data_IF_949117797295
#
_entry.id   IF_949117797295
#
_cell.length_a   1.000
_cell.length_b   1.000
_cell.length_c   1.000
_cell.angle_alpha   90.00
_cell.angle_beta   90.00
_cell.angle_gamma   90.00
#
_symmetry.space_group_name_H-M   'P 1'
#
loop_
_entity.id
_entity.type
_entity.pdbx_description
1 polymer ?
#
# COMPACT_ATOMS: atom_id res chain seq x y z
N UNK A 1 -22.82 -26.67 -37.65
CA UNK A 1 -22.42 -27.59 -35.87
C UNK A 1 -21.57 -27.66 -35.22
N UNK A 2 -21.17 -26.24 -34.54
CA UNK A 2 -20.04 -26.08 -33.96
C UNK A 2 -20.11 -26.72 -32.43
N UNK A 3 -19.48 -27.42 -32.02
CA UNK A 3 -19.34 -27.98 -30.67
C UNK A 3 -19.36 -26.98 -29.54
N UNK A 4 -20.17 -26.48 -28.66
CA UNK A 4 -20.16 -25.87 -27.64
C UNK A 4 -18.99 -26.37 -27.09
N UNK A 5 -17.99 -26.04 -26.21
CA UNK A 5 -17.27 -26.68 -25.57
C UNK A 5 -17.32 -26.66 -24.32
N UNK A 6 -17.62 -27.75 -23.36
CA UNK A 6 -17.75 -27.69 -22.06
C UNK A 6 -16.72 -27.57 -21.33
N UNK A 7 -17.68 -26.41 -20.68
CA UNK A 7 -16.60 -25.68 -19.63
C UNK A 7 -17.01 -26.64 -18.43
N UNK A 8 -15.70 -27.54 -17.98
CA UNK A 8 -15.30 -28.47 -17.18
C UNK A 8 -15.07 -27.23 -15.85
N UNK A 9 -16.26 -27.95 -14.41
CA UNK A 9 -16.54 -26.90 -13.13
C UNK A 9 -15.13 -27.17 -12.82
N UNK A 10 -15.03 -26.08 -12.39
CA UNK A 10 -12.80 -25.92 -11.49
C UNK A 10 -13.43 -27.10 -10.42
N UNK A 11 -12.15 -27.99 -10.26
CA UNK A 11 -12.24 -29.06 -9.41
C UNK A 11 -12.16 -28.40 -8.16
N UNK A 12 -13.13 -28.75 -6.63
CA UNK A 12 -12.76 -28.09 -5.43
C UNK A 12 -11.76 -27.89 -4.57
N UNK A 13 -11.26 -26.98 -4.03
CA UNK A 13 -10.11 -26.46 -3.57
C UNK A 13 -10.03 -28.24 -2.42
N UNK A 14 -9.05 -28.58 -2.35
CA UNK A 14 -8.05 -29.84 -1.10
C UNK A 14 -8.29 -28.51 0.26
N UNK A 15 -8.84 -29.63 1.77
CA UNK A 15 -9.08 -29.29 2.92
C UNK A 15 -8.25 -29.94 3.60
N UNK A 16 -7.29 -29.61 4.63
CA UNK A 16 -6.68 -30.47 5.28
C UNK A 16 -6.71 -29.44 6.96
N UNK A 17 -7.01 -30.21 8.20
CA UNK A 17 -6.65 -29.86 9.68
C UNK A 17 -5.66 -30.71 9.84
N UNK A 18 -4.38 -30.18 10.25
CA UNK A 18 -3.23 -30.31 10.95
C UNK A 18 -3.22 -30.27 11.87
N UNK A 19 -2.16 -30.96 13.10
CA UNK A 19 -2.02 -30.86 13.96
C UNK A 19 0.07 -30.07 13.72
N UNK A 20 0.75 -29.69 14.73
CA UNK A 20 1.73 -29.16 14.79
C UNK A 20 3.03 -29.99 14.63
N UNK A 21 2.43 -31.25 15.58
CA UNK A 21 3.37 -32.66 15.04
C UNK A 21 3.18 -32.64 13.48
N UNK A 22 2.56 -33.32 13.03
CA UNK A 22 1.91 -33.60 11.30
C UNK A 22 2.92 -32.56 10.52
N UNK A 23 2.43 -31.58 10.97
CA UNK A 23 3.46 -30.86 9.63
C UNK A 23 4.85 -30.54 9.96
N UNK A 24 5.07 -30.52 11.22
CA UNK A 24 6.80 -31.24 11.54
C UNK A 24 6.96 -32.19 10.83
N UNK A 25 6.39 -33.49 11.04
CA UNK A 25 6.89 -34.55 10.14
C UNK A 25 6.65 -34.87 8.68
N UNK A 26 5.80 -33.99 8.64
CA UNK A 26 5.97 -33.91 6.83
C UNK A 26 6.49 -33.02 6.22
N UNK A 27 7.20 -31.87 6.99
CA UNK A 27 8.20 -30.58 6.67
C UNK A 27 9.65 -31.78 6.58
N UNK A 28 10.05 -32.54 7.69
CA UNK A 28 10.99 -33.21 7.75
C UNK A 28 11.32 -34.19 6.50
N UNK A 29 10.10 -34.90 6.42
CA UNK A 29 10.08 -36.13 5.16
C UNK A 29 9.76 -35.37 4.02
N UNK A 30 9.84 -34.39 3.91
CA UNK A 30 9.59 -33.31 2.69
C UNK A 30 11.56 -32.59 2.74
N UNK A 31 11.77 -32.45 3.33
CA UNK A 31 13.23 -32.20 3.57
C UNK A 31 13.32 -30.22 3.06
N UNK A 32 11.95 -29.80 3.78
CA UNK A 32 11.44 -28.56 3.32
C UNK A 32 11.65 -27.66 4.98
N UNK A 33 12.82 -26.93 5.22
CA UNK A 33 13.07 -26.21 6.03
C UNK A 33 12.17 -24.62 6.15
N UNK A 34 11.41 -24.67 6.61
CA UNK A 34 10.23 -23.61 6.97
C UNK A 34 11.28 -22.05 7.39
N UNK A 35 10.91 -20.86 6.34
CA UNK A 35 11.74 -19.53 6.33
C UNK A 35 11.20 -18.22 6.87
N UNK A 36 11.72 -17.13 7.11
CA UNK A 36 11.45 -16.51 7.51
C UNK A 36 9.49 -15.69 6.71
N UNK A 37 8.56 -15.19 7.30
CA UNK A 37 7.11 -15.07 6.65
C UNK A 37 6.39 -16.39 7.14
N UNK A 38 7.00 -17.87 7.05
CA UNK A 38 6.58 -18.94 7.31
C UNK A 38 5.57 -19.08 8.85
N UNK A 39 4.69 -19.37 8.78
CA UNK A 39 3.60 -19.68 10.56
C UNK A 39 4.83 -20.76 11.51
N UNK A 40 5.33 -21.57 10.76
CA UNK A 40 6.09 -22.98 10.67
C UNK A 40 7.69 -22.62 11.08
N UNK A 41 8.17 -21.31 11.29
CA UNK A 41 9.57 -20.57 11.49
C UNK A 41 9.71 -21.21 13.09
N UNK A 42 9.08 -21.54 13.76
CA UNK A 42 8.80 -21.87 15.59
C UNK A 42 8.24 -23.62 15.40
N UNK A 43 7.98 -23.83 14.94
CA UNK A 43 7.69 -25.46 14.99
C UNK A 43 8.38 -26.06 15.47
N UNK A 44 8.22 -26.73 16.70
CA UNK A 44 9.50 -28.27 17.13
C UNK A 44 9.06 -29.29 17.17
N UNK A 45 10.31 -30.36 16.80
CA UNK A 45 9.92 -31.81 17.38
C UNK A 45 8.84 -31.84 18.28
N UNK A 46 8.19 -33.11 17.57
CA UNK A 46 7.28 -33.59 18.86
C UNK A 46 7.61 -34.09 19.61
N UNK A 47 6.50 -34.52 21.31
CA UNK A 47 7.46 -34.73 22.71
C UNK A 47 7.83 -36.40 22.00
N UNK A 48 8.82 -36.69 22.51
CA UNK A 48 9.09 -38.43 22.58
C UNK A 48 7.43 -39.18 22.72
N UNK A 49 7.15 -40.16 22.32
CA UNK A 49 6.09 -40.88 22.50
C UNK A 49 5.03 -40.10 21.92
N UNK A 50 4.51 -39.62 21.61
CA UNK A 50 3.35 -38.85 20.68
C UNK A 50 3.02 -40.05 19.61
N UNK A 51 1.82 -40.56 19.98
CA UNK A 51 1.09 -41.40 18.86
C UNK A 51 1.27 -40.65 17.78
N UNK A 52 1.81 -41.62 16.64
CA UNK A 52 2.07 -41.13 15.27
C UNK A 52 0.28 -40.67 14.44
N UNK A 53 0.45 -39.41 14.01
CA UNK A 53 -1.08 -39.58 13.62
C UNK A 53 -1.55 -40.03 12.74
N UNK A 54 -2.90 -40.85 12.62
CA UNK A 54 -3.28 -42.10 12.04
C UNK A 54 -3.98 -41.99 10.48
N UNK A 55 -4.06 -40.80 10.65
CA UNK A 55 -4.88 -40.59 9.19
C UNK A 55 -4.49 -39.21 7.98
N UNK A 56 -3.48 -39.01 7.89
CA UNK A 56 -2.80 -37.63 7.17
C UNK A 56 -2.60 -38.85 5.85
N UNK A 57 -3.09 -38.81 4.73
CA UNK A 57 -2.74 -38.73 3.54
C UNK A 57 -1.95 -37.83 2.94
N UNK A 58 -0.20 -38.24 3.57
CA UNK A 58 0.71 -37.47 2.96
C UNK A 58 0.63 -37.60 1.12
N UNK A 59 0.03 -36.75 0.63
CA UNK A 59 -0.45 -36.66 -0.85
C UNK A 59 0.61 -35.79 -1.26
N UNK A 60 1.17 -35.65 -2.45
CA UNK A 60 1.89 -34.67 -3.31
C UNK A 60 1.11 -33.36 -3.16
N UNK A 61 -0.24 -33.15 -3.24
CA UNK A 61 -1.15 -31.91 -2.53
C UNK A 61 -0.86 -31.09 -1.32
N UNK A 62 -0.92 -31.90 -0.16
CA UNK A 62 -0.59 -31.45 0.76
C UNK A 62 0.80 -30.93 1.19
N UNK A 63 1.53 -31.89 -0.10
CA UNK A 63 3.56 -31.23 -0.02
C UNK A 63 3.23 -29.81 -0.26
N UNK A 64 2.69 -29.95 -1.85
CA UNK A 64 2.96 -28.26 -2.46
C UNK A 64 2.33 -27.65 -1.44
N UNK A 65 0.89 -27.46 -0.47
CA UNK A 65 0.68 -26.45 -0.09
C UNK A 65 0.98 -26.24 1.15
N UNK A 66 2.38 -26.87 2.09
CA UNK A 66 3.40 -27.14 2.93
C UNK A 66 3.84 -26.31 2.50
N UNK A 67 4.97 -26.31 1.64
CA UNK A 67 6.16 -25.95 0.33
C UNK A 67 5.82 -24.32 0.42
N UNK A 68 4.31 -24.03 0.34
CA UNK A 68 3.89 -22.45 0.09
C UNK A 68 3.83 -21.62 1.24
N UNK A 69 3.42 -22.59 2.21
CA UNK A 69 3.50 -22.31 3.61
C UNK A 69 4.72 -21.74 4.27
N UNK A 70 5.93 -22.87 4.20
CA UNK A 70 7.08 -23.12 4.77
C UNK A 70 8.17 -22.23 4.17
N UNK A 71 7.91 -21.72 2.60
CA UNK A 71 9.12 -21.12 2.03
C UNK A 71 8.07 -20.53 1.14
N UNK A 72 6.96 -19.45 1.62
CA UNK A 72 6.36 -18.21 0.60
C UNK A 72 7.75 -17.29 -0.23
N UNK A 73 7.34 -16.84 -0.87
CA UNK A 73 7.97 -15.57 -1.59
C UNK A 73 7.01 -14.38 -1.18
N UNK A 74 5.57 -14.53 -1.06
CA UNK A 74 4.00 -13.65 -1.34
C UNK A 74 3.88 -13.95 0.06
N UNK A 75 3.59 -13.39 1.29
CA UNK A 75 2.62 -13.47 2.09
C UNK A 75 1.47 -12.34 2.23
N UNK A 76 0.44 -12.87 2.53
CA UNK A 76 -0.93 -11.81 2.21
C UNK A 76 -1.98 -11.88 3.72
N UNK A 77 -2.56 -11.30 4.58
CA UNK A 77 -2.93 -11.41 5.60
C UNK A 77 -4.54 -10.95 5.03
N UNK A 78 -5.90 -11.57 5.20
CA UNK A 78 -6.74 -11.12 5.19
C UNK A 78 -7.61 -11.07 6.43
N UNK A 79 -7.86 -10.11 6.68
CA UNK A 79 -8.87 -9.74 8.38
C UNK A 79 -10.46 -9.84 7.88
N UNK A 80 -10.73 -11.24 8.55
CA UNK A 80 -12.13 -11.00 8.39
C UNK A 80 -12.93 -11.31 10.43
N UNK A 81 -13.31 -10.53 10.02
CA UNK A 81 -14.66 -10.10 11.77
C UNK A 81 -15.79 -10.85 11.65
N UNK A 82 -15.97 -12.26 12.11
CA UNK A 82 -17.08 -12.81 12.80
C UNK A 82 -17.02 -12.12 13.81
N UNK A 83 -18.86 -11.98 14.60
CA UNK A 83 -19.32 -11.51 15.55
C UNK A 83 -18.26 -11.47 17.17
N UNK A 84 -17.37 -11.77 17.09
CA UNK A 84 -17.00 -12.33 18.38
C UNK A 84 -15.31 -11.80 18.66
N UNK A 85 -14.22 -12.14 17.41
CA UNK A 85 -13.21 -11.80 17.59
C UNK A 85 -12.82 -11.63 16.21
N UNK A 86 -11.70 -10.89 15.64
CA UNK A 86 -11.13 -10.46 14.74
C UNK A 86 -9.85 -11.83 14.41
N UNK A 87 -10.56 -12.03 13.21
CA UNK A 87 -9.63 -13.62 12.70
C UNK A 87 -8.81 -12.96 11.32
N UNK A 88 -7.74 -13.69 11.32
CA UNK A 88 -6.72 -13.65 9.93
C UNK A 88 -6.76 -14.73 8.88
N UNK A 89 -7.28 -14.99 7.84
CA UNK A 89 -6.60 -15.99 6.67
C UNK A 89 -5.54 -15.54 5.91
N UNK A 90 -4.23 -15.92 6.39
CA UNK A 90 -3.45 -15.91 5.83
C UNK A 90 -3.36 -16.61 4.43
N UNK A 91 -2.46 -16.05 3.55
CA UNK A 91 -2.27 -16.60 2.25
C UNK A 91 -1.05 -16.44 1.74
N UNK A 92 -0.25 -17.78 1.54
CA UNK A 92 1.06 -17.76 1.08
C UNK A 92 1.32 -18.49 -0.45
N UNK A 93 2.04 -17.29 -0.91
CA UNK A 93 2.41 -17.79 -2.40
C UNK A 93 3.78 -18.15 -2.61
N UNK A 94 3.92 -18.35 -3.99
CA UNK A 94 5.39 -18.28 -4.66
C UNK A 94 5.62 -17.47 -5.75
N UNK A 95 6.36 -16.89 -5.80
CA UNK A 95 6.80 -16.16 -6.80
C UNK A 95 6.76 -16.39 -7.90
N UNK A 96 5.60 -16.19 -9.56
CA UNK A 96 5.46 -16.95 -10.40
C UNK A 96 4.17 -17.98 -10.71
N UNK A 97 3.79 -18.36 -9.08
CA UNK A 97 2.98 -19.06 -9.55
C UNK A 97 1.35 -18.45 -9.23
N UNK A 98 0.67 -18.58 -9.54
CA UNK A 98 -1.12 -17.83 -9.63
C UNK A 98 -1.69 -18.42 -8.50
N UNK A 99 -1.08 -19.35 -7.83
CA UNK A 99 -1.93 -20.35 -6.76
C UNK A 99 -1.50 -20.07 -5.38
N UNK A 100 -2.18 -20.20 -4.52
CA UNK A 100 -1.92 -19.50 -3.09
C UNK A 100 -2.36 -20.59 -2.15
N UNK A 101 -2.14 -20.66 -1.38
CA UNK A 101 -2.13 -22.01 0.28
C UNK A 101 -2.84 -20.85 1.11
N UNK A 102 -4.09 -21.25 1.25
CA UNK A 102 -4.89 -20.38 2.70
C UNK A 102 -4.81 -21.20 3.77
N UNK A 103 -4.39 -20.58 4.90
CA UNK A 103 -3.52 -20.89 6.41
C UNK A 103 -4.58 -20.07 7.24
N UNK A 104 -4.96 -20.75 8.33
CA UNK A 104 -5.76 -20.77 9.80
C UNK A 104 -4.86 -21.19 10.79
N UNK A 105 -4.81 -20.82 11.90
CA UNK A 105 -4.42 -21.37 12.94
C UNK A 105 -5.88 -21.64 14.10
N UNK A 106 -6.22 -22.11 14.67
CA UNK A 106 -6.73 -22.38 16.17
C UNK A 106 -6.18 -23.01 16.89
N UNK A 107 -6.30 -23.01 18.06
CA UNK A 107 -5.09 -23.72 18.86
C UNK A 107 -4.07 -24.30 18.32
N UNK A 108 -3.98 -25.79 18.48
CA UNK A 108 -3.51 -26.32 17.82
C UNK A 108 -3.66 -27.29 16.52
N UNK A 109 -4.77 -26.89 16.11
CA UNK A 109 -5.17 -26.94 14.67
C UNK A 109 -4.50 -26.24 13.38
N UNK A 110 -4.43 -26.69 12.49
CA UNK A 110 -4.11 -25.90 11.50
C UNK A 110 -4.42 -26.16 10.16
N UNK A 111 -5.60 -25.35 9.72
CA UNK A 111 -6.52 -25.22 8.73
C UNK A 111 -5.68 -24.69 7.23
N UNK A 112 -5.55 -25.74 6.31
CA UNK A 112 -4.49 -25.42 5.34
C UNK A 112 -6.28 -25.46 3.68
N UNK A 113 -6.41 -24.94 2.88
CA UNK A 113 -6.99 -24.48 1.80
C UNK A 113 -5.79 -24.92 0.30
N UNK A 114 -6.18 -25.71 -0.32
CA UNK A 114 -5.16 -25.35 -1.39
C UNK A 114 -5.45 -26.17 -2.69
N UNK A 115 -5.00 -25.72 -3.96
CA UNK A 115 -5.11 -24.54 -4.46
C UNK A 115 -6.28 -23.37 -4.15
N UNK A 116 -5.76 -22.34 -3.47
CA UNK A 116 -6.88 -20.91 -3.99
C UNK A 116 -5.55 -20.06 -4.98
N UNK A 117 -6.83 -20.22 -6.30
CA UNK A 117 -6.42 -19.34 -7.62
C UNK A 117 -6.24 -17.68 -6.72
N UNK A 118 -5.34 -16.87 -7.61
CA UNK A 118 -5.34 -15.63 -7.62
C UNK A 118 -6.45 -15.09 -7.83
N UNK A 119 -7.28 -15.59 -9.02
CA UNK A 119 -8.54 -14.59 -9.37
C UNK A 119 -9.61 -14.95 -8.14
N UNK A 120 -9.59 -16.23 -7.32
CA UNK A 120 -10.72 -16.44 -6.17
C UNK A 120 -10.36 -15.24 -5.10
N UNK A 121 -9.17 -15.10 -4.91
CA UNK A 121 -8.29 -14.37 -3.55
C UNK A 121 -9.05 -12.62 -3.80
N UNK A 122 -8.76 -12.46 -5.54
CA UNK A 122 -9.23 -11.26 -5.52
C UNK A 122 -10.84 -10.36 -5.72
N UNK A 123 -11.98 -12.00 -5.98
CA UNK A 123 -13.37 -12.32 -5.48
C UNK A 123 -13.43 -11.95 -3.86
N UNK A 124 -12.63 -12.73 -3.45
CA UNK A 124 -12.88 -12.68 -1.87
C UNK A 124 -12.84 -11.61 -1.23
N UNK A 125 -11.93 -10.53 -1.68
CA UNK A 125 -11.60 -9.09 -1.60
C UNK A 125 -12.64 -8.29 -1.72
N UNK A 126 -13.13 -8.05 -3.26
CA UNK A 126 -14.17 -7.85 -3.72
C UNK A 126 -15.26 -7.75 -3.49
N UNK A 127 -15.67 -9.19 -3.08
CA UNK A 127 -16.83 -9.10 -2.17
C UNK A 127 -17.18 -8.54 -0.36
N UNK A 128 -15.47 -8.74 0.53
CA UNK A 128 -15.70 -7.82 0.91
C UNK A 128 -15.43 -6.29 1.48
N UNK A 129 -15.42 -6.00 0.73
CA UNK A 129 -15.00 -4.44 0.06
C UNK A 129 -16.63 -3.76 -0.54
N UNK A 130 -17.30 -4.59 -1.04
CA UNK A 130 -18.77 -4.22 -2.14
C UNK A 130 -18.02 -3.58 -3.23
N UNK A 131 -16.75 -4.04 -3.89
CA UNK A 131 -16.32 -3.42 -4.62
C UNK A 131 -17.09 -3.09 -5.64
N UNK A 132 -18.25 -3.90 -6.47
CA UNK A 132 -18.83 -3.72 -7.38
C UNK A 132 -20.33 -2.65 -7.04
N UNK A 133 -20.20 -2.14 -5.86
CA UNK A 133 -21.25 -0.93 -5.85
C UNK A 133 -20.28 -0.17 -6.09
N UNK A 134 -21.17 1.03 -6.55
CA UNK A 134 -20.84 2.49 -7.11
C UNK A 134 -19.97 2.91 -6.08
N UNK A 135 -18.63 3.51 -5.80
CA UNK A 135 -18.13 4.51 -5.09
C UNK A 135 -17.84 5.96 -5.64
N UNK A 136 -18.68 7.13 -4.59
CA UNK A 136 -18.31 7.96 -5.27
C UNK A 136 -16.75 9.04 -4.59
N UNK A 137 -16.38 9.56 -5.23
CA UNK A 137 -14.80 10.20 -5.42
C UNK A 137 -14.82 11.99 -4.99
N UNK A 138 -14.26 12.75 -4.52
CA UNK A 138 -14.08 13.73 -4.26
C UNK A 138 -12.64 14.05 -4.43
N UNK A 139 -11.78 12.87 -4.57
CA UNK A 139 -10.75 13.52 -5.17
C UNK A 139 -9.53 13.97 -3.91
N UNK A 140 -10.11 13.29 -2.39
CA UNK A 140 -9.73 13.96 -1.20
C UNK A 140 -8.47 12.77 -1.05
N UNK A 141 -7.16 13.74 -0.67
CA UNK A 141 -5.88 12.93 -0.44
C UNK A 141 -5.59 13.15 0.96
N UNK A 142 -4.85 12.57 1.64
CA UNK A 142 -3.69 12.92 2.71
C UNK A 142 -2.51 11.96 2.73
N UNK A 143 -1.47 12.46 3.48
CA UNK A 143 -0.36 11.75 3.30
C UNK A 143 0.53 12.06 4.81
N UNK A 144 0.12 11.52 5.65
CA UNK A 144 0.26 11.12 7.03
C UNK A 144 1.31 10.46 7.34
N UNK A 145 1.75 10.80 8.72
CA UNK A 145 2.62 10.31 9.32
C UNK A 145 1.76 9.45 10.67
N UNK A 146 2.58 8.68 11.04
CA UNK A 146 1.62 7.68 12.30
C UNK A 146 0.51 8.94 13.05
N UNK A 147 1.18 10.69 13.66
CA UNK A 147 0.89 10.36 14.97
C UNK A 147 -0.14 11.65 14.29
N UNK A 148 -0.46 12.07 12.67
CA UNK A 148 -1.81 12.47 12.79
C UNK A 148 -2.46 11.53 11.74
N UNK A 149 -2.08 10.07 11.77
CA UNK A 149 -2.89 9.00 11.52
C UNK A 149 -3.76 8.92 13.17
N UNK A 150 -3.02 8.42 13.94
CA UNK A 150 -4.22 8.26 15.16
C UNK A 150 -4.46 9.29 15.66
N UNK A 151 -4.14 10.38 15.36
CA UNK A 151 -5.38 11.73 15.37
C UNK A 151 -6.72 11.35 14.53
N UNK A 152 -6.44 11.57 13.54
CA UNK A 152 -7.40 11.46 12.35
C UNK A 152 -8.70 10.16 12.78
N UNK A 153 -8.15 8.99 13.35
CA UNK A 153 -9.05 8.32 13.85
C UNK A 153 -10.01 8.61 14.80
N UNK A 154 -9.13 9.45 15.90
CA UNK A 154 -9.81 9.84 17.25
C UNK A 154 -11.20 10.69 16.35
N UNK A 155 -10.49 12.13 15.71
CA UNK A 155 -11.56 12.95 14.78
C UNK A 155 -12.45 12.29 14.21
N UNK A 156 -12.63 11.20 13.56
CA UNK A 156 -13.58 10.67 13.37
C UNK A 156 -14.48 10.01 14.08
N UNK A 157 -14.03 9.56 15.27
CA UNK A 157 -14.85 8.94 16.57
C UNK A 157 -15.25 10.12 17.19
N UNK A 158 -14.98 11.47 17.36
CA UNK A 158 -15.47 12.47 18.05
C UNK A 158 -16.67 13.29 17.79
N UNK A 159 -16.53 13.17 15.65
CA UNK A 159 -17.84 13.42 15.11
C UNK A 159 -18.43 12.15 15.34
N UNK A 160 -18.32 11.46 14.88
CA UNK A 160 -18.90 10.11 15.25
C UNK A 160 -20.13 10.11 16.24
N UNK A 161 -19.58 9.84 17.74
CA UNK A 161 -20.11 10.18 18.75
C UNK A 161 -21.09 11.84 19.17
N UNK A 162 -20.32 12.60 19.03
CA UNK A 162 -21.28 13.84 18.55
C UNK A 162 -22.92 13.86 17.95
N UNK A 163 -22.77 13.27 16.46
CA UNK A 163 -23.78 13.06 15.65
C UNK A 163 -24.63 12.15 15.94
N UNK A 164 -24.14 11.12 16.87
CA UNK A 164 -25.21 9.70 17.79
C UNK A 164 -25.74 10.42 18.65
N UNK A 165 -25.11 11.35 19.70
CA UNK A 165 -25.98 12.17 20.65
C UNK A 165 -26.82 13.03 20.37
N UNK A 166 -26.57 13.65 19.37
CA UNK A 166 -27.33 14.66 18.77
C UNK A 166 -29.04 13.99 18.18
N UNK A 167 -28.41 12.74 17.80
CA UNK A 167 -29.54 12.07 16.92
C UNK A 167 -30.59 10.88 18.49
N UNK A 168 -29.44 10.85 19.57
CA UNK A 168 -30.48 10.33 20.20
C UNK A 168 -31.44 11.66 20.93
N UNK A 169 -30.74 12.85 21.29
CA UNK A 169 -31.63 14.11 21.69
C UNK A 169 -32.84 14.48 20.87
N UNK A 170 -32.64 14.07 19.72
CA UNK A 170 -33.20 14.44 18.49
C UNK A 170 -33.28 16.04 18.24
N UNK A 171 -31.53 16.36 18.07
CA UNK A 171 -31.23 17.58 17.89
C UNK A 171 -30.84 17.99 16.38
N UNK A 172 -30.27 18.65 15.93
CA UNK A 172 -29.44 18.30 14.73
C UNK A 172 -27.90 18.28 15.10
N UNK A 173 -27.42 17.32 13.98
CA UNK A 173 -25.80 17.50 14.28
C UNK A 173 -25.24 18.55 14.53
N UNK A 174 -23.89 18.46 15.94
CA UNK A 174 -23.42 20.12 16.41
C UNK A 174 -21.84 20.01 15.05
N UNK A 175 -21.90 21.39 15.30
CA UNK A 175 -20.53 21.63 14.72
C UNK A 175 -19.37 21.24 15.57
N UNK A 176 -18.91 20.34 15.13
CA UNK A 176 -17.73 19.33 15.75
C UNK A 176 -16.09 20.54 16.60
N UNK A 177 -16.19 20.80 17.76
CA UNK A 177 -15.36 21.78 18.88
C UNK A 177 -14.42 20.55 19.56
N UNK A 178 -13.26 20.18 19.39
CA UNK A 178 -12.75 19.97 20.66
C UNK A 178 -11.74 20.95 20.71
N UNK A 179 -10.81 20.24 21.68
CA UNK A 179 -8.96 20.04 21.99
C UNK A 179 -8.47 18.55 22.09
N UNK A 180 -7.01 18.95 22.61
CA UNK A 180 -6.16 17.37 22.33
C UNK A 180 -6.91 16.71 23.78
N UNK A 181 -7.58 17.10 24.47
CA UNK A 181 -7.82 16.39 26.19
C UNK A 181 -8.83 15.70 25.32
N UNK A 182 -10.12 16.41 25.10
CA UNK A 182 -11.21 16.01 24.68
C UNK A 182 -11.15 14.56 23.60
N UNK A 183 -10.20 14.99 22.89
CA UNK A 183 -9.91 13.95 21.70
C UNK A 183 -8.90 12.86 22.95
N UNK A 184 -8.56 12.85 23.69
CA UNK A 184 -7.91 11.77 24.49
C UNK A 184 -8.53 11.29 25.25
N UNK A 185 -9.93 11.88 25.96
CA UNK A 185 -11.36 11.30 26.54
C UNK A 185 -11.73 10.79 25.57
N UNK A 186 -11.71 10.96 24.30
CA UNK A 186 -12.90 10.26 23.45
C UNK A 186 -11.98 8.87 22.96
N UNK A 187 -10.64 8.88 22.36
CA UNK A 187 -9.78 7.78 22.49
C UNK A 187 -10.06 6.87 23.58
N UNK A 188 -9.59 7.08 24.73
CA UNK A 188 -9.82 5.89 26.06
C UNK A 188 -11.33 5.43 26.22
N UNK A 189 -12.38 6.42 25.66
CA UNK A 189 -14.24 6.03 26.26
C UNK A 189 -14.08 4.97 24.76
N UNK A 190 -13.84 4.73 23.63
CA UNK A 190 -13.61 4.47 22.42
C UNK A 190 -12.97 2.48 22.43
N UNK A 191 -12.22 2.59 23.02
CA UNK A 191 -11.60 1.49 23.30
C UNK A 191 -11.60 0.40 24.36
N UNK A 192 -12.73 0.89 25.09
CA UNK A 192 -13.86 -0.04 25.88
C UNK A 192 -14.48 -0.98 25.14
N UNK A 193 -13.87 -2.48 25.51
CA UNK A 193 -14.32 -3.20 24.49
C UNK A 193 -14.28 -3.25 22.93
N UNK A 194 -15.37 -4.12 22.43
CA UNK A 194 -14.92 -4.35 21.06
C UNK A 194 -16.00 -3.88 20.11
N UNK A 195 -16.25 -2.71 19.65
CA UNK A 195 -17.05 -2.01 18.71
C UNK A 195 -16.67 -1.64 17.66
N UNK A 196 -16.61 -2.50 16.32
CA UNK A 196 -16.26 -1.78 15.24
C UNK A 196 -17.17 -0.70 14.13
N UNK A 197 -17.78 -0.04 14.66
CA UNK A 197 -18.24 1.22 14.19
C UNK A 197 -17.59 2.57 14.69
N UNK A 198 -16.70 1.95 15.56
CA UNK A 198 -15.10 3.82 15.92
C UNK A 198 -14.30 3.32 15.55
N UNK A 199 -13.49 4.05 14.55
CA UNK A 199 -12.53 3.86 13.69
C UNK A 199 -11.19 3.53 14.56
N UNK A 200 -10.92 4.27 15.77
CA UNK A 200 -10.07 4.07 16.85
C UNK A 200 -9.77 2.35 16.02
N UNK A 201 -11.12 1.65 16.73
CA UNK A 201 -11.21 -0.16 17.04
C UNK A 201 -10.55 -0.59 15.53
N UNK A 202 -11.12 -0.17 14.39
CA UNK A 202 -10.87 -0.26 13.15
C UNK A 202 -8.99 0.10 12.77
N UNK A 203 -9.15 0.85 13.21
CA UNK A 203 -7.38 1.81 12.79
C UNK A 203 -6.68 0.57 13.46
N UNK A 204 -6.72 -0.06 14.63
CA UNK A 204 -6.03 -1.05 15.26
C UNK A 204 -5.84 -1.95 14.48
N UNK A 205 -6.51 -2.70 13.80
CA UNK A 205 -6.91 -3.79 12.70
C UNK A 205 -6.40 -3.33 11.32
N UNK A 206 -6.14 -1.98 10.85
CA UNK A 206 -6.09 -2.00 9.68
C UNK A 206 -4.66 -1.15 9.82
N UNK A 207 -3.64 -0.97 11.03
CA UNK A 207 -2.37 -0.73 11.07
C UNK A 207 -1.60 -1.92 10.68
N UNK A 208 -0.33 -1.44 9.93
CA UNK A 208 1.07 -2.70 10.17
C UNK A 208 1.83 -2.95 11.67
N UNK A 209 1.27 -1.36 12.48
CA UNK A 209 1.94 -1.63 13.94
C UNK A 209 0.90 -1.40 14.92
N UNK A 210 1.14 -1.48 16.52
CA UNK A 210 0.14 -1.46 17.57
C UNK A 210 -0.05 0.37 18.00
N UNK A 211 -1.43 0.77 17.58
CA UNK A 211 -1.26 1.60 17.56
C UNK A 211 -1.81 2.23 19.17
N UNK A 212 -0.91 3.34 19.56
CA UNK A 212 -1.14 4.11 21.06
C UNK A 212 -1.09 5.49 20.85
N UNK A 213 -2.14 5.76 21.48
CA UNK A 213 -1.63 7.73 21.05
C UNK A 213 -2.22 8.07 22.88
N UNK A 214 -1.51 9.15 22.67
CA UNK A 214 -1.53 10.33 23.95
C UNK A 214 -1.30 11.72 23.77
N UNK A 215 -1.67 12.54 24.51
CA UNK A 215 -1.62 13.76 24.48
C UNK A 215 -0.89 14.72 23.35
N UNK A 216 0.29 14.30 23.83
CA UNK A 216 1.76 14.68 23.01
C UNK A 216 1.14 14.45 21.32
N UNK A 217 1.37 13.04 21.08
CA UNK A 217 0.99 12.82 19.92
C UNK A 217 -0.29 13.02 18.98
N UNK A 218 -1.33 13.65 19.49
CA UNK A 218 -2.57 13.72 19.88
C UNK A 218 -2.90 15.72 18.93
N UNK A 219 -1.96 16.57 19.89
CA UNK A 219 -1.83 17.42 19.94
C UNK A 219 -0.66 17.63 18.25
N UNK A 220 -0.13 16.91 18.55
CA UNK A 220 0.80 17.42 17.11
C UNK A 220 -0.05 16.69 15.96
N UNK A 221 -0.52 16.10 15.75
CA UNK A 221 -1.75 15.77 14.79
C UNK A 221 -2.58 16.47 14.41
N UNK A 222 -3.24 17.52 15.63
CA UNK A 222 -4.12 18.72 15.52
C UNK A 222 -2.94 19.71 15.03
N UNK A 223 -1.93 20.22 14.68
CA UNK A 223 -1.34 20.74 14.12
C UNK A 223 -0.81 20.78 12.89
N UNK A 224 -0.48 19.23 12.83
CA UNK A 224 -0.58 18.80 11.27
C UNK A 224 -2.03 19.28 10.20
N UNK A 225 -3.25 18.99 10.83
CA UNK A 225 -4.48 19.24 10.25
C UNK A 225 -4.43 20.74 10.30
N UNK A 226 -4.42 21.64 11.34
CA UNK A 226 -4.52 23.20 11.16
C UNK A 226 -3.35 23.61 9.74
N UNK A 227 -1.96 23.79 10.17
CA UNK A 227 -0.99 23.73 9.38
C UNK A 227 -1.32 23.09 7.71
N UNK A 228 -2.36 22.92 7.63
CA UNK A 228 -3.04 22.00 6.07
C UNK A 228 -4.43 23.01 6.00
N UNK A 229 -4.72 23.16 6.55
CA UNK A 229 -6.31 24.02 6.60
C UNK A 229 -7.33 23.56 6.38
N UNK A 230 -7.56 22.12 7.11
CA UNK A 230 -8.18 21.04 7.69
C UNK A 230 -9.26 20.83 8.80
N UNK A 231 -8.42 21.73 9.37
CA UNK A 231 -8.76 22.42 11.17
C UNK A 231 -9.05 23.87 11.15
N UNK A 232 -9.81 24.47 11.47
CA UNK A 232 -10.00 25.92 12.06
C UNK A 232 -9.80 25.88 13.75
N UNK A 233 -9.54 27.42 14.16
CA UNK A 233 -9.06 27.28 15.13
C UNK A 233 -9.70 28.54 16.10
N UNK A 234 -10.36 27.96 17.13
CA UNK A 234 -11.55 29.49 17.76
C UNK A 234 -11.01 29.43 19.33
N UNK A 235 -9.77 29.90 19.44
CA UNK A 235 -9.46 30.21 21.31
C UNK A 235 -8.70 29.17 21.07
N UNK A 236 -9.01 28.12 22.22
CA UNK A 236 -8.77 26.63 22.43
C UNK A 236 -9.21 25.85 21.56
N UNK A 237 -10.01 25.90 21.02
CA UNK A 237 -10.99 24.72 20.36
C UNK A 237 -10.58 24.68 18.92
N UNK A 238 -10.81 23.55 18.33
CA UNK A 238 -10.39 23.20 16.92
C UNK A 238 -11.87 22.95 16.37
N UNK A 239 -12.04 23.39 14.93
CA UNK A 239 -13.05 22.63 14.56
C UNK A 239 -12.90 22.31 12.86
N UNK A 240 -13.53 20.60 12.31
CA UNK A 240 -12.99 20.81 11.07
C UNK A 240 -13.58 21.55 10.30
N UNK A 241 -12.91 21.90 9.04
CA UNK A 241 -13.14 22.33 7.41
C UNK A 241 -14.63 21.40 7.09
N UNK A 242 -15.13 22.11 6.55
CA UNK A 242 -16.67 21.74 5.79
C UNK A 242 -16.36 20.22 5.15
N UNK A 243 -15.16 20.38 4.05
CA UNK A 243 -14.38 18.85 3.37
C UNK A 243 -14.22 18.23 4.32
N UNK A 244 -13.53 18.80 5.00
CA UNK A 244 -12.49 17.90 5.97
C UNK A 244 -13.38 17.06 7.12
N UNK A 245 -14.37 17.56 7.83
CA UNK A 245 -15.54 16.70 8.23
C UNK A 245 -16.92 16.11 7.19
N UNK A 246 -16.77 16.12 6.06
CA UNK A 246 -17.54 15.41 5.35
C UNK A 246 -16.68 14.37 5.01
N UNK A 247 -15.30 14.26 4.54
CA UNK A 247 -14.03 13.59 5.22
C UNK A 247 -14.27 12.40 5.94
N UNK A 248 -14.65 12.83 7.59
CA UNK A 248 -14.28 11.78 8.19
C UNK A 248 -15.56 11.49 8.71
N UNK A 249 -16.94 11.94 8.18
CA UNK A 249 -18.17 11.48 8.07
C UNK A 249 -18.37 10.05 7.47
N UNK A 250 -17.54 10.17 6.08
CA UNK A 250 -17.73 9.19 5.15
C UNK A 250 -16.88 7.62 5.36
N UNK A 251 -15.62 8.31 6.30
CA UNK A 251 -14.70 7.26 7.09
C UNK A 251 -15.10 6.67 8.26
N UNK A 252 -16.02 7.09 8.83
CA UNK A 252 -17.27 6.65 9.93
C UNK A 252 -18.29 5.67 9.56
N UNK A 253 -18.72 5.96 8.52
CA UNK A 253 -19.62 5.21 7.73
C UNK A 253 -19.64 3.87 7.49
N UNK A 254 -18.78 2.97 7.89
CA UNK A 254 -18.08 1.58 7.52
C UNK A 254 -19.27 0.53 7.48
N UNK A 255 -19.03 0.35 6.14
CA UNK A 255 -19.74 -1.13 6.09
C UNK A 255 -19.08 -2.38 5.35
N UNK A 256 -17.96 -2.18 5.45
CA UNK A 256 -17.07 -3.03 5.37
C UNK A 256 -15.49 -3.07 5.40
N UNK A 257 -14.36 -3.93 5.63
CA UNK A 257 -13.00 -3.25 5.61
C UNK A 257 -12.06 -4.48 5.32
N UNK A 258 -11.43 -4.41 4.36
CA UNK A 258 -9.99 -5.41 4.72
C UNK A 258 -8.89 -4.41 5.15
N UNK A 259 -7.88 -5.70 5.94
CA UNK A 259 -6.01 -4.97 5.57
C UNK A 259 -5.66 -6.18 4.36
N UNK A 260 -4.74 -6.07 3.98
CA UNK A 260 -3.80 -6.65 2.90
C UNK A 260 -2.80 -6.14 3.43
N UNK A 261 -1.57 -6.77 4.42
CA UNK A 261 -0.24 -7.10 4.32
C UNK A 261 0.29 -7.75 3.49
N UNK A 262 1.02 -7.18 2.34
CA UNK A 262 1.87 -8.22 1.19
C UNK A 262 3.56 -8.04 1.86
N UNK A 263 3.72 -9.10 2.50
CA UNK A 263 5.02 -9.54 2.45
C UNK A 263 5.71 -9.58 1.29
N UNK A 264 7.07 -9.34 -0.11
CA UNK A 264 7.62 -9.72 -0.52
C UNK A 264 9.42 -9.85 0.07
N UNK A 265 9.51 -10.89 -0.64
CA UNK A 265 10.91 -11.23 -0.57
C UNK A 265 11.67 -10.52 -1.71
N UNK A 266 12.49 -9.39 -1.98
CA UNK A 266 13.01 -8.17 -2.60
C UNK A 266 14.47 -7.78 -2.06
N UNK A 267 15.56 -8.60 -2.79
CA UNK A 267 16.74 -8.62 -2.13
C UNK A 267 17.51 -7.64 -2.78
N UNK A 268 18.00 -6.34 -1.89
CA UNK A 268 17.99 -5.06 -2.27
C UNK A 268 19.58 -4.85 -1.83
N UNK A 269 20.71 -4.44 -2.45
CA UNK A 269 21.94 -4.45 -1.72
C UNK A 269 22.43 -3.51 -0.52
N UNK A 270 21.30 -2.79 -0.60
CA UNK A 270 21.80 -1.51 1.11
C UNK A 270 20.86 -1.63 1.82
N UNK A 271 19.74 -2.38 2.05
CA UNK A 271 18.73 -2.14 2.86
C UNK A 271 19.32 -3.43 4.02
N UNK A 272 18.91 -2.62 5.59
CA UNK A 272 18.86 -3.92 6.56
C UNK A 272 17.96 -5.52 6.56
N UNK A 273 16.97 -5.62 5.33
CA UNK A 273 16.11 -6.40 5.31
C UNK A 273 15.73 -6.74 3.83
N UNK A 274 15.98 -8.22 3.33
CA UNK A 274 15.48 -8.15 2.11
C UNK A 274 14.17 -8.76 1.99
N UNK A 275 13.45 -7.69 2.73
CA UNK A 275 11.79 -8.27 2.85
C UNK A 275 11.51 -6.80 2.37
N UNK A 276 10.81 -6.15 1.13
CA UNK A 276 9.64 -5.06 1.07
C UNK A 276 8.28 -5.46 2.03
N UNK A 277 8.19 -4.71 2.69
CA UNK A 277 6.31 -4.50 3.30
C UNK A 277 5.65 -3.48 2.51
N UNK A 278 4.94 -3.88 1.69
CA UNK A 278 3.85 -3.33 1.40
C UNK A 278 2.65 -3.48 2.47
N UNK A 279 2.24 -2.55 2.80
CA UNK A 279 0.82 -2.61 3.61
C UNK A 279 -0.14 -2.09 3.21
N UNK A 280 -1.04 -2.31 2.32
CA UNK A 280 -2.47 -1.81 2.33
C UNK A 280 -4.06 -2.12 2.93
N UNK A 281 -4.34 -1.42 3.49
CA UNK A 281 -5.45 -1.15 3.64
C UNK A 281 -6.92 -0.62 2.74
N UNK A 282 -7.92 -1.25 3.19
CA UNK A 282 -9.47 -0.73 2.31
C UNK A 282 -10.41 -1.22 2.91
N UNK A 283 -11.22 0.15 3.01
CA UNK A 283 -12.26 0.74 4.14
C UNK A 283 -13.78 0.79 3.05
N UNK A 284 -14.40 0.44 2.98
CA UNK A 284 -16.27 0.78 2.54
C UNK A 284 -16.91 1.71 3.56
N UNK A 285 -16.78 2.62 3.07
CA UNK A 285 -18.20 3.46 3.55
C UNK A 285 -19.29 3.71 2.66
N UNK A 286 -20.71 3.57 3.38
CA UNK A 286 -21.34 3.91 2.74
C UNK A 286 -21.40 5.37 1.76
N UNK A 287 -21.46 4.49 0.31
CA UNK A 287 -20.91 5.49 -0.85
C UNK A 287 -19.68 5.84 -1.59
N UNK A 288 -18.77 5.45 -0.69
CA UNK A 288 -17.37 5.53 -0.52
C UNK A 288 -16.52 4.70 -0.64
N UNK A 289 -15.27 4.59 -1.11
CA UNK A 289 -14.43 3.13 -0.93
C UNK A 289 -13.20 4.04 -0.59
N UNK A 290 -11.77 3.45 0.51
CA UNK A 290 -11.41 4.30 0.84
C UNK A 290 -9.78 3.40 0.95
N UNK A 291 -8.69 3.87 0.50
CA UNK A 291 -7.16 3.48 0.55
C UNK A 291 -6.44 3.62 1.35
N UNK A 292 -5.44 2.77 2.09
CA UNK A 292 -4.63 3.32 2.77
C UNK A 292 -3.05 2.70 2.66
N UNK A 293 -2.55 3.62 1.94
CA UNK A 293 -1.42 3.10 1.26
C UNK A 293 -0.14 3.01 2.20
N UNK A 294 0.46 2.29 3.33
CA UNK A 294 1.53 2.54 4.51
C UNK A 294 2.55 2.03 3.27
N UNK A 295 3.70 3.22 3.72
CA UNK A 295 5.11 2.97 3.57
C UNK A 295 6.11 3.66 4.63
N UNK A 296 7.43 3.10 4.72
CA UNK A 296 8.30 3.30 5.53
C UNK A 296 8.13 2.89 7.03
N UNK A 297 7.43 1.25 6.86
CA UNK A 297 6.68 0.90 7.80
C UNK A 297 8.25 -0.11 9.06
N UNK A 298 8.52 0.56 10.31
CA UNK A 298 9.05 -0.40 11.25
C UNK A 298 8.66 -0.95 12.10
N UNK A 299 8.74 -1.49 13.11
CA UNK A 299 8.16 -2.05 14.34
C UNK A 299 7.53 -1.01 15.20
N UNK A 300 8.04 0.59 14.94
CA UNK A 300 7.10 1.07 15.89
C UNK A 300 6.69 2.57 14.94
N UNK A 301 6.61 2.63 13.61
CA UNK A 301 6.62 3.90 13.07
C UNK A 301 5.97 3.58 11.18
N UNK A 302 5.52 4.40 10.75
CA UNK A 302 4.76 4.18 9.56
C UNK A 302 4.73 5.76 8.88
N UNK A 303 4.39 5.69 7.39
CA UNK A 303 3.71 6.97 6.69
C UNK A 303 2.38 6.09 6.04
N UNK A 304 1.66 6.56 6.00
CA UNK A 304 0.32 7.05 5.21
C UNK A 304 0.01 7.00 4.36
N UNK A 305 -0.50 7.08 3.06
CA UNK A 305 -1.35 7.76 2.16
C UNK A 305 -2.64 7.51 2.32
N UNK A 306 -3.49 8.16 2.69
CA UNK A 306 -5.23 7.78 2.93
C UNK A 306 -5.61 8.71 1.69
N UNK A 307 -7.04 7.89 0.80
CA UNK A 307 -7.78 9.06 -0.55
C UNK A 307 -8.78 7.76 -0.43
N UNK A 308 -9.64 8.57 -0.66
CA UNK A 308 -11.10 7.84 -1.38
C UNK A 308 -10.72 7.88 -2.84
N UNK A 309 -11.07 6.50 -3.26
CA UNK A 309 -10.88 6.33 -4.50
C UNK A 309 -12.24 5.36 -5.36
N UNK A 310 -11.72 5.10 -7.11
CA UNK A 310 -12.67 4.32 -7.30
C UNK A 310 -12.63 3.22 -7.03
N UNK A 311 -13.32 2.14 -7.48
CA UNK A 311 -14.03 0.04 -7.22
C UNK A 311 -12.71 -0.03 -8.46
N UNK A 312 -12.41 0.49 -9.72
CA UNK A 312 -11.53 0.46 -10.91
C UNK A 312 -9.93 0.60 -9.82
N UNK A 313 -9.72 1.56 -9.33
CA UNK A 313 -8.33 2.30 -8.98
C UNK A 313 -8.06 0.88 -7.88
N UNK A 314 -9.01 0.55 -7.19
CA UNK A 314 -8.82 -0.45 -5.86
C UNK A 314 -8.94 -1.85 -6.22
N UNK A 315 -9.07 -1.98 -7.56
CA UNK A 315 -8.86 -3.61 -8.37
C UNK A 315 -7.69 -3.69 -8.65
N UNK A 316 -6.98 -2.34 -9.27
CA UNK A 316 -5.63 -2.45 -10.09
C UNK A 316 -4.61 -2.71 -9.03
N UNK A 317 -4.98 -1.95 -7.70
CA UNK A 317 -4.37 -1.64 -6.92
C UNK A 317 -4.14 -2.76 -5.54
N UNK A 318 -5.41 -4.01 -5.87
CA UNK A 318 -5.52 -5.32 -4.97
C UNK A 318 -4.40 -6.09 -6.19
N UNK A 319 -4.66 -6.33 -7.59
CA UNK A 319 -3.87 -6.96 -8.69
C UNK A 319 -2.85 -6.66 -8.29
N UNK A 320 -1.87 -5.16 -8.75
CA UNK A 320 -0.54 -5.11 -8.44
C UNK A 320 -0.07 -5.57 -7.23
N UNK A 321 -0.54 -5.82 -5.93
CA UNK A 321 -0.43 -6.24 -5.10
C UNK A 321 0.13 -8.42 -4.69
N UNK A 322 -0.73 -8.72 -5.67
CA UNK A 322 -0.67 -10.37 -5.83
C UNK A 322 0.43 -10.61 -6.99
N UNK A 323 0.41 -10.28 -7.85
CA UNK A 323 1.59 -9.97 -9.22
C UNK A 323 3.12 -9.44 -8.76
N UNK A 324 3.55 -10.75 -8.91
CA UNK A 324 5.08 -10.44 -9.09
C UNK A 324 5.77 -9.11 -9.63
N UNK A 325 6.31 -8.37 -9.39
CA UNK A 325 7.05 -7.31 -9.83
C UNK A 325 7.69 -8.67 -11.08
N UNK A 326 7.57 -8.93 -12.42
CA UNK A 326 8.52 -9.10 -13.26
C UNK A 326 9.62 -8.47 -12.72
N UNK A 327 10.92 -8.68 -12.71
CA UNK A 327 12.10 -8.39 -12.73
C UNK A 327 11.75 -6.77 -14.09
N UNK A 328 11.71 -5.41 -13.90
CA UNK A 328 11.44 -4.83 -15.05
C UNK A 328 12.40 -4.74 -15.77
N UNK A 329 12.76 -5.39 -16.47
CA UNK A 329 13.49 -5.19 -17.50
C UNK A 329 13.59 -4.16 -18.32
N UNK A 330 13.90 -2.98 -17.71
CA UNK A 330 13.82 -1.54 -18.32
C UNK A 330 13.19 -1.97 -19.58
N UNK A 331 11.76 -0.89 -20.05
CA UNK A 331 11.18 -0.95 -20.41
C UNK A 331 12.33 -0.87 -21.71
N UNK A 332 11.89 -2.14 -23.00
CA UNK A 332 13.39 -2.44 -24.34
C UNK A 332 13.28 -0.89 -24.64
N UNK A 333 14.36 -0.11 -24.57
CA UNK A 333 14.24 1.38 -25.06
C UNK A 333 13.73 1.63 -26.28
N UNK A 334 12.37 2.20 -25.95
CA UNK A 334 11.38 2.73 -26.85
C UNK A 334 12.29 3.84 -27.77
N UNK A 335 12.45 2.77 -29.13
CA UNK A 335 12.53 3.34 -30.24
C UNK A 335 11.99 4.86 -30.01
N UNK A 336 12.45 6.09 -29.63
CA UNK A 336 11.77 7.24 -29.73
C UNK A 336 11.60 7.31 -31.30
N UNK A 337 9.96 7.51 -31.39
CA UNK A 337 9.97 7.60 -33.24
C UNK A 337 10.71 8.39 -34.19
N UNK A 338 11.61 7.99 -34.89
CA UNK A 338 12.59 8.26 -35.37
C UNK A 338 12.35 10.35 -36.03
N UNK A 339 13.15 11.09 -35.33
CA UNK A 339 12.79 12.24 -35.83
C UNK A 339 13.12 12.45 -37.22
N UNK A 340 12.03 12.77 -37.91
CA UNK A 340 12.27 13.47 -39.42
C UNK A 340 13.29 14.37 -39.86
N UNK A 341 14.39 14.03 -40.21
CA UNK A 341 15.08 15.40 -40.60
C UNK A 341 14.81 15.63 -41.36
N UNK A 342 13.91 16.91 -41.35
CA UNK A 342 13.48 18.04 -42.41
C UNK A 342 13.94 18.67 -42.46
N UNK A 343 14.72 19.43 -43.99
CA UNK A 343 15.13 20.45 -44.60
C UNK A 343 14.74 21.98 -44.15
N UNK A 344 14.81 22.55 -43.59
CA UNK A 344 14.58 24.39 -42.80
C UNK A 344 14.08 24.72 -43.70
N UNK A 345 15.14 24.84 -45.03
CA UNK A 345 15.00 25.78 -46.14
C UNK A 345 13.71 25.03 -47.66
N UNK A 346 13.07 24.11 -47.57
CA UNK A 346 12.35 23.23 -48.12
C UNK A 346 10.73 22.44 -48.12
N UNK A 347 11.37 22.01 -46.60
CA UNK A 347 10.13 21.51 -46.33
C UNK A 347 10.62 19.85 -46.52
N UNK A 348 11.46 19.25 -47.33
CA UNK A 348 11.70 18.04 -48.02
C UNK A 348 12.06 17.37 -46.72
N UNK A 349 12.02 15.88 -46.39
CA UNK A 349 12.91 14.77 -45.29
C UNK A 349 14.03 14.65 -45.74
N UNK A 350 14.93 14.83 -45.29
CA UNK A 350 16.55 14.50 -45.40
C UNK A 350 16.50 13.28 -44.79
N UNK A 351 17.36 12.22 -45.53
CA UNK A 351 18.13 11.00 -44.68
C UNK A 351 18.89 11.25 -43.57
N UNK A 352 19.00 10.50 -42.85
CA UNK A 352 20.09 10.42 -41.83
C UNK A 352 21.59 11.10 -42.37
N UNK A 353 22.42 11.97 -41.68
CA UNK A 353 23.45 12.39 -42.19
C UNK A 353 23.87 12.50 -43.57
N UNK A 354 23.14 13.15 -44.41
CA UNK A 354 22.97 14.07 -45.27
C UNK A 354 23.67 15.67 -44.67
N UNK A 355 25.10 16.41 -45.80
CA UNK A 355 25.62 17.04 -45.51
C UNK A 355 25.11 18.64 -45.92
N UNK A 356 24.12 18.39 -47.24
CA UNK A 356 23.20 19.11 -48.05
C UNK A 356 21.89 18.60 -48.69
N UNK A 357 21.17 19.26 -48.62
CA UNK A 357 19.47 19.14 -49.18
C UNK A 357 19.96 18.58 -50.75
N UNK A 358 19.24 17.22 -51.19
CA UNK A 358 18.92 16.99 -52.52
C UNK A 358 18.14 17.83 -53.04
N UNK A 359 17.25 18.16 -53.17
CA UNK A 359 16.00 19.12 -53.85
C UNK A 359 16.52 20.24 -53.96
N UNK A 360 17.11 21.30 -52.85
CA UNK A 360 17.18 22.60 -52.61
C UNK A 360 18.45 23.01 -52.46
N UNK A 361 19.73 21.92 -52.51
CA UNK A 361 21.36 22.61 -52.09
C UNK A 361 21.15 22.81 -51.26
N UNK A 362 20.83 23.47 -50.26
CA UNK A 362 21.37 24.29 -48.96
C UNK A 362 22.36 23.07 -48.03
N UNK A 363 23.08 23.62 -47.60
CA UNK A 363 23.95 22.67 -46.87
C UNK A 363 23.81 22.26 -45.69
N UNK A 364 23.03 21.22 -44.29
CA UNK A 364 22.88 21.13 -43.13
C UNK A 364 24.06 20.38 -42.62
N UNK A 365 24.45 21.00 -41.13
CA UNK A 365 25.75 20.55 -40.59
C UNK A 365 25.62 20.03 -39.56
N UNK A 366 26.05 18.54 -39.36
CA UNK A 366 26.10 18.00 -38.06
C UNK A 366 27.75 17.47 -37.23
N UNK A 367 28.14 18.55 -36.69
CA UNK A 367 29.48 18.66 -35.77
C UNK A 367 29.58 17.49 -34.52
N UNK A 368 30.35 16.43 -35.08
CA UNK A 368 31.00 15.71 -34.11
C UNK A 368 32.13 16.09 -34.21
N UNK A 369 32.49 16.33 -32.40
CA UNK A 369 33.60 16.48 -32.14
C UNK A 369 34.26 15.65 -31.02
N UNK A 370 35.19 14.24 -31.88
CA UNK A 370 35.98 13.07 -30.90
C UNK A 370 37.02 14.05 -30.01
N UNK A 371 37.07 13.54 -28.97
CA UNK A 371 38.65 13.53 -28.13
C UNK A 371 38.47 12.48 -26.84
N UNK A 372 39.84 11.54 -26.99
CA UNK A 372 40.10 11.04 -25.65
C UNK A 372 41.06 11.56 -24.96
N UNK A 373 41.52 10.85 -23.74
CA UNK A 373 41.65 10.90 -21.84
C UNK A 373 42.74 11.92 -21.15
N UNK A 374 42.81 12.84 -20.57
CA UNK A 374 43.37 13.18 -18.93
C UNK A 374 44.97 13.51 -19.24
N UNK A 375 45.69 14.64 -18.44
CA UNK A 375 45.09 14.61 -17.28
C UNK A 375 45.43 15.90 -16.03
N UNK A 376 44.82 16.22 -15.13
CA UNK A 376 45.22 17.00 -13.81
C UNK A 376 45.21 18.49 -13.69
N UNK A 377 44.53 18.39 -12.65
CA UNK A 377 44.21 20.27 -11.83
C UNK A 377 45.63 21.26 -11.98
N UNK A 378 45.02 22.35 -11.78
CA UNK A 378 43.91 22.83 -10.38
C UNK A 378 43.44 24.17 -10.98
N UNK A 379 43.04 25.08 -9.61
CA UNK A 379 41.86 25.39 -9.29
C UNK A 379 41.58 26.82 -9.07
N UNK A 380 39.55 26.88 -10.42
CA UNK A 380 39.60 28.33 -9.91
C UNK A 380 37.70 28.32 -9.54
N UNK A 381 37.69 29.58 -8.97
CA UNK A 381 37.03 30.29 -8.17
C UNK A 381 35.80 30.26 -9.43
N UNK A 382 34.19 29.67 -9.18
CA UNK A 382 32.73 30.24 -9.99
C UNK A 382 31.87 30.40 -9.06
N UNK A 383 31.27 31.48 -8.80
CA UNK A 383 30.17 32.05 -8.00
C UNK A 383 28.91 31.75 -7.96
N UNK A 384 28.90 30.74 -7.42
CA UNK A 384 27.28 29.93 -7.45
C UNK A 384 25.98 30.80 -6.71
N UNK A 385 25.59 31.51 -6.97
CA UNK A 385 24.70 32.61 -6.26
C UNK A 385 23.60 30.69 -5.43
N UNK A 386 23.07 30.98 -4.10
CA UNK A 386 22.18 30.25 -4.15
C UNK A 386 20.99 30.50 -4.04
N UNK A 387 19.74 29.15 -4.30
CA UNK A 387 18.22 29.43 -3.91
C UNK A 387 18.21 30.11 -2.49
N UNK A 388 17.52 31.19 -2.54
CA UNK A 388 16.93 32.27 -1.29
C UNK A 388 15.81 31.11 0.02
N UNK A 389 15.14 30.52 -0.85
CA UNK A 389 13.99 29.27 -0.63
C UNK A 389 14.35 28.19 -0.26
N UNK A 390 15.31 27.69 -0.77
CA UNK A 390 15.82 25.92 -0.72
C UNK A 390 17.05 25.75 -0.67
N UNK A 391 17.86 26.40 -0.69
CA UNK A 391 19.34 26.48 -0.74
C UNK A 391 20.37 26.26 -1.84
N UNK A 392 19.53 25.63 -2.57
CA UNK A 392 20.16 25.11 -3.85
C UNK A 392 21.13 25.89 -4.73
N UNK A 393 22.17 25.49 -5.83
CA UNK A 393 22.81 25.79 -6.40
C UNK A 393 22.52 26.73 -7.34
N UNK A 394 22.16 28.54 -8.04
CA UNK A 394 21.45 28.93 -9.04
C UNK A 394 22.70 29.08 -10.33
N UNK A 395 22.46 28.25 -11.29
CA UNK A 395 23.15 29.50 -12.59
C UNK A 395 22.85 30.33 -12.55
N UNK A 396 23.50 31.77 -12.98
CA UNK A 396 23.94 33.07 -13.78
C UNK A 396 22.78 32.75 -15.14
N UNK A 397 21.43 33.73 -14.65
CA UNK A 397 20.13 34.25 -15.91
C UNK A 397 19.09 33.31 -15.31
N UNK A 398 19.17 32.29 -14.75
CA UNK A 398 17.78 31.71 -14.35
C UNK A 398 17.17 32.67 -13.47
N UNK A 399 15.47 32.82 -14.49
CA UNK A 399 14.57 33.45 -13.52
C UNK A 399 13.90 32.91 -12.15
N UNK A 400 13.86 31.21 -12.11
CA UNK A 400 13.46 30.76 -11.09
C UNK A 400 13.94 29.81 -10.87
N UNK A 401 14.30 29.11 -9.50
CA UNK A 401 14.89 27.85 -9.25
C UNK A 401 14.65 26.52 -10.15
N UNK A 402 15.44 25.68 -10.34
CA UNK A 402 14.62 24.46 -10.87
C UNK A 402 14.58 23.16 -10.13
N UNK A 403 14.78 23.42 -8.65
CA UNK A 403 14.39 22.48 -7.49
C UNK A 403 13.04 22.86 -7.11
N UNK A 404 13.24 24.16 -6.61
CA UNK A 404 11.83 24.53 -5.46
C UNK A 404 10.82 25.23 -6.42
N UNK A 405 11.29 26.06 -7.75
CA UNK A 405 10.17 26.96 -8.61
C UNK A 405 10.12 28.14 -8.27
N UNK A 406 10.93 28.48 -7.66
CA UNK A 406 10.80 29.48 -6.43
C UNK A 406 11.14 30.51 -7.57
N UNK A 407 10.68 31.83 -7.84
CA UNK A 407 11.44 32.98 -8.49
C UNK A 407 12.20 33.82 -8.18
N UNK A 408 13.47 34.01 -8.91
CA UNK A 408 14.96 34.41 -8.46
C UNK A 408 14.87 35.68 -9.21
N UNK A 409 14.98 36.70 -8.07
CA UNK A 409 14.93 38.43 -8.14
C UNK A 409 16.68 38.61 -8.48
N UNK A 410 17.12 38.43 -9.82
CA UNK A 410 18.09 38.98 -10.50
C UNK A 410 19.00 38.53 -11.58
N UNK A 411 17.78 38.11 -12.63
CA UNK A 411 18.28 37.81 -14.21
C UNK A 411 17.24 39.57 -14.75
N UNK A 412 18.30 40.47 -15.18
CA UNK A 412 17.87 41.71 -16.32
C UNK A 412 18.08 40.76 -18.00
#
# INVERSE_FOLDING_TARGET
>A
MTALGQQTKPAKPNRWTLRAAEIYDLLRDAEIEPWMGSPFMHLTAPAKGSAPSSDTQDTHEVRKALTHIARPDIVLGLLHYPPETPDVTWFYGVAGDQHFAAYRQEDDNHHIVWPVGSHTLVQLLETALAIDQPAVTDSFSLSLDRSAFETLTVIVDIIQEGTLLAALNRQPPPQPKFDAEDLFKCYKRNLRGIDLRWMVQRAKLLSPVPLTSNLEKLNHGIEYFRERGLLTREGALYSPTKRFNTACTLLSACIGFCALSTRRHAPQPEADSDWDLQHVAALRGIGSLWLFEFTNVTSTNFSVKLGDITSSLLHERLQAGFISPTPQTAPPPIDSPAKDHICPNCGTKLKPDTSFCSKCGAKVGIETSTEKPQPASPPVADTATKCPKCGAPLQEGIKFCTKCGAPVKGGR
#
